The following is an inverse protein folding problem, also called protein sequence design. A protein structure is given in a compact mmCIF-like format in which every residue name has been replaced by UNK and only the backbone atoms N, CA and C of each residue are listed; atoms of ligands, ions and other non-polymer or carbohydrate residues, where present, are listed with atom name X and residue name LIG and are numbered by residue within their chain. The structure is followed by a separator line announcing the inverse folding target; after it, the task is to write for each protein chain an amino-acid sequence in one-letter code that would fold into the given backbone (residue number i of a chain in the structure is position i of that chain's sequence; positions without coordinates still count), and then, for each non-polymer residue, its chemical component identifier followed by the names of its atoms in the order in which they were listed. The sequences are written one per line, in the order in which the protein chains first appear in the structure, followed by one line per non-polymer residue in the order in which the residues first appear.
data_IF_850148438407
#
_entry.id   IF_850148438407
#
_cell.length_a   1.000
_cell.length_b   1.000
_cell.length_c   1.000
_cell.angle_alpha   90.00
_cell.angle_beta   90.00
_cell.angle_gamma   90.00
#
_symmetry.space_group_name_H-M   'P 1'
#
loop_
_entity.id
_entity.type
_entity.pdbx_description
1 polymer ?
#
# COMPACT_ATOMS: atom_id res chain seq x y z
N UNK A 1 -20.49 12.72 29.32
CA UNK A 1 -20.59 11.69 30.24
C UNK A 1 -20.41 10.43 28.98
N UNK A 2 -18.84 10.12 28.99
CA UNK A 2 -18.95 8.49 28.10
C UNK A 2 -19.36 7.53 28.55
N UNK A 3 -20.40 7.05 28.64
CA UNK A 3 -20.36 5.51 29.23
C UNK A 3 -19.99 4.27 28.61
N UNK A 4 -18.77 3.45 29.44
CA UNK A 4 -18.06 2.81 28.88
C UNK A 4 -18.80 1.66 28.25
N UNK A 5 -18.16 0.94 27.11
CA UNK A 5 -18.62 -0.31 26.62
C UNK A 5 -17.94 -1.55 27.61
N UNK A 6 -18.87 -1.74 28.74
CA UNK A 6 -18.50 -2.97 29.83
C UNK A 6 -18.30 -4.21 28.57
N UNK A 7 -17.19 -4.83 28.30
CA UNK A 7 -17.14 -5.85 27.80
C UNK A 7 -18.11 -6.94 28.12
N UNK A 8 -18.40 -7.60 26.74
CA UNK A 8 -19.27 -8.80 26.79
C UNK A 8 -18.31 -9.93 26.92
N UNK A 9 -18.82 -10.38 28.32
CA UNK A 9 -17.60 -11.41 28.41
C UNK A 9 -17.96 -12.42 27.75
N UNK A 10 -17.76 -12.84 26.29
CA UNK A 10 -18.07 -13.78 25.61
C UNK A 10 -17.68 -15.53 26.61
N UNK A 11 -18.60 -16.08 27.11
CA UNK A 11 -18.23 -17.86 27.83
C UNK A 11 -17.74 -18.41 26.90
N UNK A 12 -16.42 -18.54 26.25
CA UNK A 12 -16.18 -19.68 25.17
C UNK A 12 -15.31 -20.86 25.82
N UNK A 13 -15.90 -21.55 25.76
CA UNK A 13 -15.45 -23.46 26.04
C UNK A 13 -14.53 -23.54 25.06
N UNK A 14 -13.25 -24.29 26.30
CA UNK A 14 -11.70 -24.73 25.14
C UNK A 14 -12.03 -26.00 24.75
N UNK A 15 -12.23 -25.74 23.45
CA UNK A 15 -11.31 -26.97 22.51
C UNK A 15 -10.73 -28.21 23.12
N UNK A 16 -10.45 -29.04 22.56
CA UNK A 16 -9.70 -30.37 22.91
C UNK A 16 -8.59 -29.89 21.85
N UNK A 17 -8.81 -29.10 21.21
CA UNK A 17 -7.65 -29.60 19.84
C UNK A 17 -6.71 -27.98 20.02
N UNK A 18 -5.69 -27.88 19.56
CA UNK A 18 -4.74 -27.42 19.97
C UNK A 18 -4.00 -26.54 18.36
N UNK A 19 -4.05 -25.01 18.60
CA UNK A 19 -3.74 -24.12 17.33
C UNK A 19 -2.31 -24.87 16.44
N UNK A 20 -2.21 -25.79 15.26
CA UNK A 20 -0.91 -26.05 14.70
C UNK A 20 0.12 -24.50 14.56
N UNK A 21 -0.18 -23.52 14.34
CA UNK A 21 0.67 -21.91 13.93
C UNK A 21 0.77 -21.64 15.58
N UNK A 22 0.10 -21.34 16.92
CA UNK A 22 0.31 -20.83 17.59
C UNK A 22 0.33 -22.01 18.64
N UNK A 23 0.56 -23.12 18.96
CA UNK A 23 0.24 -23.57 20.41
C UNK A 23 -0.16 -23.26 21.08
N UNK A 24 -1.41 -22.83 20.80
CA UNK A 24 -2.51 -22.45 21.69
C UNK A 24 -3.46 -22.79 21.68
N UNK A 25 -4.20 -23.06 23.00
CA UNK A 25 -5.51 -24.03 22.83
C UNK A 25 -6.61 -23.52 22.24
N UNK A 26 -7.34 -23.85 21.22
CA UNK A 26 -8.78 -23.74 20.29
C UNK A 26 -9.41 -22.99 21.49
N UNK A 27 -10.77 -22.31 20.93
CA UNK A 27 -11.87 -22.17 21.70
C UNK A 27 -12.87 -22.41 20.75
N UNK A 28 -14.08 -22.70 21.46
CA UNK A 28 -15.17 -23.16 20.14
C UNK A 28 -16.29 -21.64 20.34
N UNK A 29 -16.76 -21.64 19.35
CA UNK A 29 -17.72 -20.42 19.03
C UNK A 29 -19.19 -21.02 18.91
N UNK A 30 -20.04 -20.26 19.36
CA UNK A 30 -21.56 -20.32 19.62
C UNK A 30 -22.05 -21.51 19.12
N UNK A 31 -22.00 -22.12 17.82
CA UNK A 31 -22.19 -23.15 16.71
C UNK A 31 -20.88 -24.68 16.84
N UNK A 32 -20.44 -24.39 17.85
CA UNK A 32 -19.13 -25.81 18.29
C UNK A 32 -17.96 -25.71 17.03
N UNK A 33 -17.74 -24.21 16.20
CA UNK A 33 -16.77 -24.70 15.81
C UNK A 33 -15.38 -24.07 16.65
N UNK A 34 -14.29 -25.06 16.70
CA UNK A 34 -12.95 -24.83 16.95
C UNK A 34 -12.62 -23.22 16.32
N UNK A 35 -11.69 -22.56 16.59
CA UNK A 35 -11.27 -21.48 16.44
C UNK A 35 -9.80 -21.24 17.30
N UNK A 36 -8.94 -19.97 17.10
CA UNK A 36 -7.68 -19.77 17.29
C UNK A 36 -7.73 -18.39 17.43
N UNK A 37 -8.06 -17.83 18.76
CA UNK A 37 -7.90 -16.39 19.11
C UNK A 37 -6.52 -15.57 18.69
N UNK A 38 -5.47 -16.44 18.47
CA UNK A 38 -4.47 -15.68 17.75
C UNK A 38 -4.93 -15.10 16.26
N UNK A 39 -4.78 -16.57 15.99
CA UNK A 39 -5.18 -16.68 14.53
C UNK A 39 -5.97 -15.80 13.99
N UNK A 40 -7.47 -15.39 14.51
CA UNK A 40 -8.39 -14.62 13.93
C UNK A 40 -8.04 -13.03 14.96
N UNK A 41 -7.11 -13.01 15.49
CA UNK A 41 -6.46 -11.69 15.67
C UNK A 41 -5.87 -11.09 14.54
N UNK A 42 -5.16 -11.89 14.30
CA UNK A 42 -4.01 -11.84 13.36
C UNK A 42 -4.69 -11.70 11.68
N UNK A 43 -5.71 -12.22 11.40
CA UNK A 43 -6.63 -12.30 10.18
C UNK A 43 -7.13 -10.61 10.13
N UNK A 44 -8.18 -10.23 11.72
CA UNK A 44 -8.50 -9.14 11.77
C UNK A 44 -8.08 -7.75 11.16
N UNK A 45 -6.26 -8.01 12.04
CA UNK A 45 -5.45 -7.01 11.71
C UNK A 45 -5.15 -6.46 10.01
N UNK A 46 -5.25 -8.07 9.78
CA UNK A 46 -4.06 -8.09 8.40
C UNK A 46 -5.69 -7.16 7.60
N UNK A 47 -7.02 -7.59 8.09
CA UNK A 47 -7.97 -7.27 7.00
C UNK A 47 -8.53 -5.27 7.69
N UNK A 48 -7.78 -5.18 8.67
CA UNK A 48 -8.28 -3.65 8.88
C UNK A 48 -6.99 -3.22 7.81
N UNK A 49 -5.97 -3.28 7.98
CA UNK A 49 -4.59 -2.88 7.27
C UNK A 49 -4.89 -3.13 5.74
N UNK A 50 -5.83 -4.08 5.07
CA UNK A 50 -6.50 -4.04 3.85
C UNK A 50 -7.19 -3.20 3.36
N UNK A 51 -8.08 -2.67 4.33
CA UNK A 51 -9.17 -2.09 4.42
C UNK A 51 -8.79 -0.53 4.35
N UNK A 52 -7.58 -0.19 5.20
CA UNK A 52 -7.00 1.64 5.14
C UNK A 52 -6.18 1.75 4.28
N UNK A 53 -5.40 0.29 3.36
CA UNK A 53 -4.52 0.04 2.36
C UNK A 53 -5.25 1.34 1.17
N UNK A 54 -6.72 0.02 0.59
CA UNK A 54 -7.46 0.45 0.05
C UNK A 54 -8.24 1.97 0.07
N UNK A 55 -8.58 2.06 1.13
CA UNK A 55 -9.34 3.49 1.33
C UNK A 55 -8.03 4.48 0.98
N UNK A 56 -7.23 4.36 1.00
CA UNK A 56 -5.99 5.32 1.19
C UNK A 56 -6.05 5.48 -0.24
N UNK A 57 -5.68 4.34 -0.92
CA UNK A 57 -5.09 4.41 -2.60
C UNK A 57 -6.51 5.15 -3.45
N UNK A 58 -7.89 4.55 -2.91
CA UNK A 58 -8.83 5.20 -3.60
C UNK A 58 -8.83 6.99 -3.28
N UNK A 59 -8.58 7.37 -1.91
CA UNK A 59 -8.54 8.85 -2.22
C UNK A 59 -7.48 9.38 -2.41
N UNK A 60 -6.27 9.23 -2.61
CA UNK A 60 -5.09 9.19 -3.53
C UNK A 60 -5.68 9.38 -5.28
N UNK A 61 -6.00 8.35 -5.51
CA UNK A 61 -6.67 8.26 -6.80
C UNK A 61 -7.75 9.36 -7.14
N UNK A 62 -8.42 9.42 -6.14
CA UNK A 62 -9.42 10.91 -6.48
C UNK A 62 -8.51 11.92 -6.05
N UNK A 63 -7.78 12.50 -5.30
CA UNK A 63 -7.36 13.78 -5.63
C UNK A 63 -6.56 13.78 -6.81
N UNK A 64 -5.54 13.22 -7.37
CA UNK A 64 -5.19 12.64 -8.26
C UNK A 64 -5.75 13.15 -9.81
N UNK A 65 -7.07 12.73 -10.07
CA UNK A 65 -8.00 13.16 -10.71
C UNK A 65 -8.86 14.05 -10.88
N UNK A 66 -8.86 14.84 -9.33
CA UNK A 66 -9.87 16.04 -9.21
C UNK A 66 -8.87 17.02 -9.05
N UNK A 67 -7.18 16.84 -8.75
CA UNK A 67 -6.38 18.15 -8.62
C UNK A 67 -5.26 18.31 -9.27
N UNK A 68 -4.83 17.69 -10.00
CA UNK A 68 -3.98 17.21 -10.43
C UNK A 68 -3.99 17.51 -12.11
N UNK A 69 -2.32 17.32 -12.85
CA UNK A 69 -2.17 18.07 -14.26
C UNK A 69 -2.88 16.45 -14.79
N UNK A 70 -3.10 15.24 -14.78
CA UNK A 70 -2.90 14.31 -15.51
C UNK A 70 -4.65 14.33 -15.52
N UNK A 71 -4.36 14.52 -17.25
CA UNK A 71 -5.93 14.70 -17.85
C UNK A 71 -6.24 13.33 -18.29
N UNK A 72 -5.48 12.23 -18.42
CA UNK A 72 -5.37 10.57 -18.81
C UNK A 72 -5.79 9.86 -17.17
N UNK A 73 -6.83 9.02 -17.12
CA UNK A 73 -6.94 7.52 -16.37
C UNK A 73 -5.74 7.32 -16.26
N UNK A 74 -5.43 6.79 -17.66
CA UNK A 74 -4.11 5.79 -17.98
C UNK A 74 -3.22 5.90 -17.45
N UNK A 75 -3.14 7.35 -17.23
CA UNK A 75 -1.45 7.94 -16.56
C UNK A 75 -1.16 7.35 -15.20
N UNK A 76 -1.92 7.45 -14.75
CA UNK A 76 -2.14 6.69 -12.96
C UNK A 76 -1.65 4.77 -12.68
N UNK A 77 -2.05 4.39 -14.15
CA UNK A 77 -1.56 2.87 -13.93
C UNK A 77 0.05 3.19 -14.76
N UNK A 78 0.72 3.73 -14.73
CA UNK A 78 1.94 4.05 -15.15
C UNK A 78 3.08 3.56 -14.05
N UNK A 79 4.05 2.12 -14.14
CA UNK A 79 4.63 1.72 -13.14
C UNK A 79 6.54 1.58 -14.03
N UNK A 80 7.20 1.38 -13.37
CA UNK A 80 8.43 0.94 -13.64
C UNK A 80 8.63 -0.29 -14.63
N UNK A 81 7.39 -1.18 -14.06
CA UNK A 81 7.32 -2.79 -14.58
C UNK A 81 6.98 -2.62 -16.17
N UNK A 82 6.26 -1.68 -16.27
CA UNK A 82 5.41 -1.45 -17.55
C UNK A 82 6.30 -0.26 -18.43
N UNK A 83 7.25 -0.11 -17.99
CA UNK A 83 8.46 0.87 -18.35
C UNK A 83 9.34 0.00 -19.48
N UNK A 84 9.05 0.16 -20.23
CA UNK A 84 9.60 -0.71 -21.81
C UNK A 84 11.28 -0.06 -22.21
N UNK A 85 11.42 -0.05 -21.95
CA UNK A 85 13.62 0.07 -22.05
C UNK A 85 14.18 -1.40 -22.37
N UNK A 86 15.00 -0.95 -23.89
CA UNK A 86 16.23 -1.62 -23.99
C UNK A 86 17.13 -2.30 -23.02
N UNK A 87 17.61 -3.54 -22.40
CA UNK A 87 18.52 -3.66 -21.56
C UNK A 87 20.10 -2.67 -22.15
N UNK A 88 20.43 -1.80 -20.92
CA UNK A 88 21.72 -1.56 -21.43
C UNK A 88 21.73 0.48 -22.46
N UNK A 89 20.44 0.63 -22.91
CA UNK A 89 19.77 1.49 -23.27
C UNK A 89 19.64 2.64 -22.19
N UNK A 90 19.76 4.13 -22.60
CA UNK A 90 19.33 5.41 -21.91
C UNK A 90 17.72 5.17 -21.41
N UNK A 91 17.25 4.65 -21.85
CA UNK A 91 15.98 4.58 -21.28
C UNK A 91 16.18 3.75 -20.01
N UNK A 92 16.71 2.29 -19.85
CA UNK A 92 16.98 1.44 -18.79
C UNK A 92 18.14 2.34 -17.72
N UNK A 93 18.51 3.19 -18.05
CA UNK A 93 19.02 4.34 -16.76
C UNK A 93 18.21 4.95 -16.79
N UNK A 94 17.51 5.73 -17.02
CA UNK A 94 16.72 6.58 -16.60
C UNK A 94 15.55 6.14 -16.00
N UNK A 95 15.67 4.00 -15.98
CA UNK A 95 13.93 3.40 -15.20
C UNK A 95 14.89 3.46 -13.53
N UNK A 96 16.17 3.37 -14.08
CA UNK A 96 17.26 3.15 -12.69
C UNK A 96 17.14 4.30 -11.76
N UNK A 97 17.04 5.41 -12.61
CA UNK A 97 17.48 6.57 -11.56
C UNK A 97 15.83 7.28 -11.11
N UNK A 98 14.95 6.77 -11.86
CA UNK A 98 13.33 7.05 -11.31
C UNK A 98 13.36 5.79 -10.05
N UNK A 99 13.73 4.79 -10.41
CA UNK A 99 13.57 3.83 -9.00
C UNK A 99 14.86 3.99 -7.67
N UNK A 100 15.38 4.73 -7.65
CA UNK A 100 16.24 6.04 -6.96
C UNK A 100 15.59 6.73 -6.09
N UNK A 101 15.17 7.56 -7.07
CA UNK A 101 14.73 8.82 -6.84
C UNK A 101 13.43 8.32 -5.96
N UNK A 102 12.76 7.34 -6.44
CA UNK A 102 11.04 6.94 -5.43
C UNK A 102 11.76 6.89 -4.24
N UNK A 103 13.04 5.64 -4.18
CA UNK A 103 13.32 5.18 -2.57
C UNK A 103 13.93 5.77 -1.62
N UNK A 104 14.92 7.09 -2.63
CA UNK A 104 15.43 8.02 -1.63
C UNK A 104 14.03 8.76 -1.06
N UNK A 105 13.09 9.31 -1.85
CA UNK A 105 11.64 9.64 -1.55
C UNK A 105 11.12 9.26 -0.18
N UNK A 106 11.27 7.82 -0.22
CA UNK A 106 10.49 7.19 0.57
C UNK A 106 11.19 7.18 2.01
N UNK A 107 12.62 6.89 1.78
CA UNK A 107 13.35 6.70 2.86
C UNK A 107 13.69 8.37 3.35
N UNK A 108 13.66 9.24 2.96
CA UNK A 108 13.94 10.59 3.69
C UNK A 108 12.76 11.63 3.12
N UNK A 109 11.82 11.41 3.99
CA UNK A 109 10.48 11.73 3.25
C UNK A 109 10.53 13.67 3.66
N UNK A 110 11.26 14.06 4.78
CA UNK A 110 11.38 15.86 5.26
C UNK A 110 12.64 16.21 4.31
N UNK A 111 13.42 15.46 3.32
CA UNK A 111 14.12 16.14 2.77
C UNK A 111 13.01 16.73 1.33
N UNK A 112 13.83 18.31 1.28
CA UNK A 112 13.10 18.73 0.00
C UNK A 112 14.17 18.14 -0.74
N UNK A 113 13.36 17.68 -1.99
CA UNK A 113 13.68 17.26 -3.23
C UNK A 113 13.13 17.39 -4.60
N UNK A 114 13.92 18.40 -5.73
CA UNK A 114 13.19 18.95 -6.84
C UNK A 114 13.95 17.61 -7.63
N UNK A 115 13.32 17.22 -8.62
CA UNK A 115 13.18 16.52 -9.30
C UNK A 115 12.93 16.99 -11.28
N UNK A 116 13.95 17.17 -11.90
CA UNK A 116 13.96 17.70 -13.79
C UNK A 116 14.10 16.75 -14.43
N UNK A 117 12.74 17.17 -15.28
CA UNK A 117 12.91 15.85 -16.40
C UNK A 117 13.34 16.48 -17.64
N UNK A 118 14.03 16.38 -18.60
CA UNK A 118 14.11 17.23 -19.84
C UNK A 118 15.02 16.40 -20.78
N UNK A 119 14.22 16.80 -21.98
CA UNK A 119 14.27 16.13 -23.56
C UNK A 119 12.86 15.83 -24.39
N UNK A 120 13.25 15.58 -25.39
CA UNK A 120 12.06 15.68 -26.43
C UNK A 120 11.22 14.73 -26.27
N UNK A 121 9.58 15.31 -26.64
CA UNK A 121 8.72 14.65 -27.14
C UNK A 121 8.06 13.13 -26.71
N UNK A 122 7.78 12.30 -25.98
CA UNK A 122 7.75 10.73 -26.70
C UNK A 122 8.65 9.76 -26.10
N UNK A 123 9.98 10.53 -24.90
CA UNK A 123 11.09 9.42 -24.51
C UNK A 123 10.59 8.95 -22.62
N UNK A 124 9.50 9.57 -22.87
CA UNK A 124 8.75 8.58 -21.45
C UNK A 124 8.79 9.18 -20.07
N UNK A 125 9.09 10.53 -20.31
CA UNK A 125 9.39 11.49 -18.86
C UNK A 125 8.15 11.91 -18.05
N UNK A 126 6.96 12.08 -18.55
CA UNK A 126 5.57 11.22 -18.26
C UNK A 126 5.27 9.97 -17.52
N UNK A 127 5.51 9.07 -17.84
CA UNK A 127 5.75 8.12 -17.63
C UNK A 127 6.67 7.40 -16.46
N UNK A 128 8.02 7.98 -16.36
CA UNK A 128 8.83 7.62 -15.07
C UNK A 128 8.66 8.80 -14.14
N UNK A 129 7.79 9.96 -14.38
CA UNK A 129 7.42 10.80 -13.18
C UNK A 129 6.69 10.06 -12.63
N UNK A 130 4.97 9.53 -13.38
CA UNK A 130 3.87 8.78 -13.06
C UNK A 130 4.43 7.55 -12.00
N UNK A 131 5.40 6.73 -12.41
CA UNK A 131 6.22 5.68 -11.75
C UNK A 131 6.77 5.88 -10.37
N UNK A 132 7.49 6.91 -10.48
CA UNK A 132 7.73 7.74 -9.33
C UNK A 132 6.67 7.79 -8.38
N UNK A 133 5.93 8.70 -8.71
CA UNK A 133 4.69 9.17 -7.99
C UNK A 133 3.99 7.57 -7.06
N UNK A 134 3.64 6.49 -8.42
CA UNK A 134 2.97 5.59 -7.65
C UNK A 134 3.62 4.61 -6.78
N UNK A 135 5.12 5.02 -6.76
CA UNK A 135 5.98 3.90 -6.02
C UNK A 135 6.11 4.25 -4.83
N UNK A 136 5.81 6.12 -4.45
CA UNK A 136 6.05 6.66 -3.56
C UNK A 136 4.21 6.53 -2.14
N UNK A 137 3.41 6.57 -3.13
CA UNK A 137 2.16 6.87 -2.91
C UNK A 137 1.82 5.05 -2.21
N UNK A 138 2.76 3.66 -2.76
CA UNK A 138 2.06 2.70 -1.99
C UNK A 138 2.72 2.19 -0.70
N UNK A 139 3.57 2.83 -0.72
CA UNK A 139 5.14 2.95 0.37
C UNK A 139 4.64 3.82 1.51
N UNK A 140 4.28 4.76 1.06
CA UNK A 140 4.45 6.23 2.39
C UNK A 140 2.72 6.54 2.50
N UNK A 141 2.53 7.52 2.70
CA UNK A 141 1.47 8.37 3.20
C UNK A 141 1.07 9.01 2.06
N UNK A 142 -0.07 9.37 1.57
CA UNK A 142 -0.29 9.63 0.39
C UNK A 142 0.68 11.34 -0.01
N UNK A 143 1.46 11.17 -0.36
CA UNK A 143 1.98 12.74 -1.18
C UNK A 143 1.15 13.10 -2.11
N UNK A 144 0.41 14.27 -1.96
CA UNK A 144 -0.05 15.31 -2.38
C UNK A 144 0.96 16.47 -3.39
N UNK A 145 1.13 16.02 -4.81
CA UNK A 145 1.56 17.13 -5.48
C UNK A 145 0.79 18.48 -5.93
#
# INVERSE_FOLDING_TARGET
MMQGLEGIAIKTEKADQVCPIHKTQMVLDRKGKSFCIECMKEQTEKEKNDQVKRFMHDKVTKILRTRSLVDRPEDLEKSLENYTAKKGSQEASMGNAAYKIAHELIDNPDKAMTTLMYGTPGEGKSHLAMSILNIVNAKSNPCLL
#
